data_IF_059788122920
#
_entry.id   IF_059788122920
#
_cell.length_a   1.000
_cell.length_b   1.000
_cell.length_c   1.000
_cell.angle_alpha   90.00
_cell.angle_beta   90.00
_cell.angle_gamma   90.00
#
_symmetry.space_group_name_H-M   'P 1'
#
loop_
_entity.id
_entity.type
_entity.pdbx_description
1 polymer ?
#
# COMPACT_ATOMS: atom_id res chain seq x y z
N UNK A 1 16.77 3.04 -11.20
CA UNK A 1 16.03 1.92 -11.11
C UNK A 1 17.02 0.49 -12.06
N UNK A 2 16.54 -0.36 -11.28
CA UNK A 2 17.22 -1.61 -12.09
C UNK A 2 16.43 -1.88 -13.32
N UNK A 3 15.64 -1.72 -13.52
CA UNK A 3 14.23 -2.33 -14.45
C UNK A 3 13.13 -1.10 -14.56
N UNK A 4 13.57 -0.55 -15.58
CA UNK A 4 12.87 0.79 -16.64
C UNK A 4 10.76 0.39 -16.19
N UNK A 5 10.80 -0.60 -17.04
CA UNK A 5 9.78 -1.65 -17.17
C UNK A 5 9.49 -2.92 -17.78
N UNK A 6 8.88 -3.38 -17.61
CA UNK A 6 8.06 -4.56 -18.55
C UNK A 6 6.38 -4.28 -18.40
N UNK A 7 5.92 -4.22 -19.96
CA UNK A 7 4.89 -4.37 -20.30
C UNK A 7 4.65 -5.32 -20.91
N UNK A 8 3.97 -6.53 -20.25
CA UNK A 8 3.36 -7.10 -21.37
C UNK A 8 1.70 -6.89 -20.56
N UNK A 9 1.38 -7.46 -22.13
CA UNK A 9 -0.24 -7.16 -21.99
C UNK A 9 -0.94 -8.22 -21.26
N UNK A 10 0.15 -8.97 -20.24
CA UNK A 10 -0.52 -10.34 -19.88
C UNK A 10 0.19 -10.57 -18.15
N UNK A 11 -0.94 -11.15 -17.41
CA UNK A 11 -1.05 -11.51 -16.15
C UNK A 11 0.46 -12.43 -15.97
N UNK A 12 1.12 -12.33 -14.48
CA UNK A 12 2.04 -12.89 -13.98
C UNK A 12 2.18 -14.39 -13.85
N UNK A 13 0.72 -14.96 -14.40
CA UNK A 13 0.76 -16.39 -14.28
C UNK A 13 1.15 -17.15 -15.84
N UNK A 14 1.42 -16.14 -17.01
CA UNK A 14 2.11 -16.55 -18.21
C UNK A 14 2.51 -16.23 -18.28
N UNK A 15 3.95 -15.39 -17.70
CA UNK A 15 5.60 -15.18 -17.69
C UNK A 15 5.81 -14.77 -16.64
N UNK A 16 6.80 -15.68 -16.38
CA UNK A 16 7.58 -15.84 -14.76
C UNK A 16 8.70 -14.80 -15.07
N UNK A 17 8.13 -13.26 -14.89
CA UNK A 17 9.15 -12.38 -15.03
C UNK A 17 9.85 -12.47 -13.34
N UNK A 18 10.97 -12.46 -12.87
CA UNK A 18 11.74 -12.26 -11.57
C UNK A 18 12.85 -11.14 -11.77
N UNK A 19 12.60 -10.19 -10.64
CA UNK A 19 13.78 -9.48 -9.62
C UNK A 19 14.19 -9.71 -8.77
N UNK A 20 15.38 -10.40 -8.39
CA UNK A 20 15.48 -11.36 -7.31
C UNK A 20 17.31 -10.85 -6.74
N UNK A 21 17.05 -10.55 -5.37
CA UNK A 21 18.17 -10.25 -4.95
C UNK A 21 19.22 -8.86 -5.32
N UNK A 22 18.07 -7.92 -5.96
CA UNK A 22 19.07 -6.84 -6.78
C UNK A 22 18.83 -5.24 -5.57
N UNK A 23 19.95 -4.94 -5.80
CA UNK A 23 20.63 -3.51 -4.57
C UNK A 23 20.58 -2.56 -5.87
N UNK A 24 19.62 -1.07 -5.36
CA UNK A 24 19.50 0.19 -6.06
C UNK A 24 20.66 0.82 -4.95
N UNK A 25 21.56 1.76 -5.46
CA UNK A 25 22.44 2.97 -3.92
C UNK A 25 22.04 4.08 -4.59
N UNK A 26 21.85 4.37 -6.33
CA UNK A 26 21.85 5.39 -7.08
C UNK A 26 20.59 6.31 -6.85
N UNK A 27 20.65 7.57 -6.45
CA UNK A 27 19.12 8.38 -6.52
C UNK A 27 18.54 8.34 -7.90
N UNK A 28 17.54 8.68 -8.10
CA UNK A 28 16.69 8.81 -9.17
C UNK A 28 15.93 10.03 -9.06
N UNK A 29 15.56 10.66 -10.14
CA UNK A 29 14.68 12.05 -10.52
C UNK A 29 14.11 12.15 -11.54
N UNK A 30 13.04 12.11 -11.74
CA UNK A 30 12.43 12.33 -12.98
C UNK A 30 11.75 13.53 -13.12
N UNK A 31 11.91 14.54 -14.64
CA UNK A 31 10.84 15.50 -14.37
C UNK A 31 9.31 15.61 -15.38
N UNK A 32 10.10 14.33 -16.41
CA UNK A 32 8.57 14.30 -17.59
C UNK A 32 7.96 12.70 -17.37
N UNK A 33 8.77 11.86 -16.31
CA UNK A 33 8.16 10.93 -16.33
C UNK A 33 6.83 10.40 -15.61
N UNK A 34 6.28 9.83 -15.86
CA UNK A 34 5.19 8.92 -14.90
C UNK A 34 5.54 8.61 -13.35
N UNK A 35 6.69 8.25 -13.07
CA UNK A 35 7.41 8.12 -11.76
C UNK A 35 8.80 7.19 -12.00
N UNK A 36 9.13 6.88 -10.72
CA UNK A 36 10.51 6.36 -10.39
C UNK A 36 10.25 5.38 -9.68
N UNK A 37 11.07 3.95 -9.77
CA UNK A 37 11.11 3.68 -8.31
C UNK A 37 12.19 2.70 -8.21
N UNK A 38 13.06 2.79 -7.04
CA UNK A 38 14.39 2.00 -6.79
C UNK A 38 14.64 0.75 -7.34
N UNK A 39 13.42 -0.05 -7.92
CA UNK A 39 13.92 -1.39 -8.39
C UNK A 39 13.18 -1.09 -9.95
N UNK A 40 12.14 -1.53 -9.72
CA UNK A 40 11.06 -1.60 -10.83
C UNK A 40 10.64 -0.35 -11.36
N UNK A 41 10.39 0.41 -12.55
CA UNK A 41 9.40 1.21 -12.69
C UNK A 41 7.73 0.95 -13.00
N UNK A 42 7.80 0.49 -14.26
CA UNK A 42 6.42 -0.16 -14.66
C UNK A 42 6.41 -1.26 -14.77
N UNK A 43 5.95 -2.30 -13.88
CA UNK A 43 6.36 -4.16 -13.57
C UNK A 43 5.06 -4.71 -13.16
N UNK A 44 5.02 -6.00 -14.21
CA UNK A 44 3.92 -7.03 -13.75
C UNK A 44 4.76 -8.43 -13.39
N UNK A 45 4.79 -8.89 -12.66
CA UNK A 45 5.66 -10.31 -12.03
C UNK A 45 6.30 -9.36 -11.02
N UNK A 46 7.37 -11.17 -10.47
CA UNK A 46 7.41 -11.09 -8.94
C UNK A 46 9.49 -10.41 -8.70
N UNK A 47 8.90 -9.22 -7.69
CA UNK A 47 10.37 -8.76 -6.90
C UNK A 47 10.49 -9.36 -5.66
N UNK A 48 11.64 -9.70 -5.38
CA UNK A 48 12.03 -10.40 -4.36
C UNK A 48 13.33 -10.50 -3.57
N UNK A 49 13.09 -10.03 -2.39
CA UNK A 49 14.93 -9.60 -1.56
C UNK A 49 14.92 -9.00 -2.30
N UNK A 50 14.79 -7.96 -2.45
CA UNK A 50 15.58 -6.62 -3.27
C UNK A 50 16.02 -5.36 -1.96
N UNK A 51 16.76 -5.05 -2.64
CA UNK A 51 16.86 -3.57 -1.36
C UNK A 51 16.97 -2.35 -2.24
N UNK A 52 16.61 -0.94 -1.91
CA UNK A 52 16.67 -0.23 -2.19
C UNK A 52 17.25 0.83 -1.57
N UNK A 53 18.79 1.79 -1.29
CA UNK A 53 18.89 2.59 -0.46
C UNK A 53 18.87 4.13 -1.19
N UNK A 54 18.98 3.87 -2.79
CA UNK A 54 18.85 5.53 -3.29
C UNK A 54 17.73 6.06 -3.02
N UNK A 55 17.59 7.62 -3.16
CA UNK A 55 16.66 8.53 -3.34
C UNK A 55 16.11 8.52 -4.33
N UNK A 56 14.60 8.32 -3.96
CA UNK A 56 13.34 8.45 -5.11
C UNK A 56 12.93 10.14 -5.45
N UNK A 57 12.67 11.31 -6.28
CA UNK A 57 12.51 12.59 -5.99
C UNK A 57 11.72 12.90 -7.08
N UNK A 58 10.81 12.77 -7.57
CA UNK A 58 10.01 13.15 -8.88
C UNK A 58 8.79 14.16 -8.31
N UNK A 59 8.67 14.98 -7.46
CA UNK A 59 8.00 16.40 -7.17
C UNK A 59 8.19 17.46 -8.28
N UNK A 60 9.26 17.81 -9.20
CA UNK A 60 9.28 18.08 -9.95
C UNK A 60 8.67 17.86 -11.36
N UNK A 61 7.61 16.94 -11.65
CA UNK A 61 6.97 16.01 -12.56
C UNK A 61 6.14 16.83 -12.93
N UNK A 62 5.95 16.54 -14.53
CA UNK A 62 4.44 17.87 -14.94
C UNK A 62 3.10 17.07 -14.93
N UNK A 63 2.95 15.51 -14.82
CA UNK A 63 2.37 14.86 -15.30
C UNK A 63 1.62 14.45 -13.96
N UNK A 64 0.81 15.11 -13.49
CA UNK A 64 0.91 15.28 -12.08
C UNK A 64 -0.08 13.85 -11.52
N UNK A 65 -1.37 13.81 -12.63
CA UNK A 65 -2.03 13.11 -12.65
C UNK A 65 -2.03 11.52 -12.28
N UNK A 66 -1.01 11.37 -13.40
CA UNK A 66 -0.54 10.18 -13.28
C UNK A 66 1.19 9.79 -12.84
N UNK A 67 1.42 10.37 -11.76
CA UNK A 67 3.01 10.43 -10.97
C UNK A 67 3.13 8.58 -10.13
N UNK A 68 3.37 7.62 -10.08
CA UNK A 68 3.83 6.76 -8.92
C UNK A 68 5.44 7.10 -8.82
N UNK A 69 5.35 7.08 -7.19
CA UNK A 69 7.05 7.10 -6.98
C UNK A 69 6.95 6.21 -5.32
N UNK A 70 8.03 5.29 -6.04
CA UNK A 70 8.13 4.52 -5.05
C UNK A 70 9.78 3.83 -4.75
N UNK A 71 9.87 3.32 -3.59
CA UNK A 71 10.95 2.41 -3.34
C UNK A 71 11.31 1.34 -3.94
N UNK A 72 10.70 0.61 -4.33
CA UNK A 72 10.29 -0.84 -5.21
C UNK A 72 10.08 -0.72 -6.29
N UNK A 73 8.83 -0.37 -6.30
CA UNK A 73 7.96 -0.56 -7.25
C UNK A 73 6.84 0.07 -7.73
N UNK A 74 7.30 1.04 -8.80
CA UNK A 74 6.17 2.62 -8.54
C UNK A 74 4.91 2.11 -9.33
N UNK A 75 5.03 1.64 -10.45
CA UNK A 75 3.73 0.97 -11.00
C UNK A 75 3.51 -0.26 -11.49
N UNK A 76 2.60 -1.42 -10.64
CA UNK A 76 2.08 -2.61 -11.76
C UNK A 76 1.08 -1.82 -12.32
N UNK A 77 1.34 -2.41 -14.07
CA UNK A 77 0.41 -2.33 -15.00
C UNK A 77 -1.15 -3.70 -14.97
N UNK A 78 -0.02 -4.96 -14.22
CA UNK A 78 -1.31 -5.86 -13.96
C UNK A 78 -0.81 -6.74 -12.27
N UNK A 79 -0.73 -7.89 -12.19
CA UNK A 79 -0.44 -8.21 -10.88
C UNK A 79 1.10 -8.12 -10.41
N UNK A 80 1.56 -7.95 -9.52
CA UNK A 80 2.53 -8.09 -9.15
C UNK A 80 3.01 -8.69 -7.73
N UNK A 81 3.60 -9.68 -7.23
CA UNK A 81 4.37 -10.33 -6.24
C UNK A 81 5.43 -9.51 -5.36
N UNK A 82 5.54 -8.95 -4.68
CA UNK A 82 6.69 -8.17 -4.06
C UNK A 82 6.95 -8.95 -2.69
N UNK A 83 8.25 -9.66 -2.46
CA UNK A 83 8.02 -10.19 -1.25
C UNK A 83 9.26 -10.04 -0.99
N UNK A 84 9.84 -10.20 1.29
CA UNK A 84 10.96 -9.58 1.42
C UNK A 84 11.91 -8.31 0.65
N UNK A 85 11.19 -7.58 0.53
CA UNK A 85 11.93 -6.37 -0.23
C UNK A 85 12.28 -5.11 0.71
N UNK A 86 13.31 -4.20 0.96
CA UNK A 86 13.61 -3.56 2.11
C UNK A 86 13.83 -1.87 0.95
N UNK A 87 13.10 -1.15 1.34
CA UNK A 87 13.46 0.83 1.14
C UNK A 87 13.95 1.20 2.53
N UNK A 88 15.08 1.69 2.04
CA UNK A 88 16.51 2.33 3.05
C UNK A 88 15.78 4.22 2.62
N UNK A 89 15.68 4.64 1.20
CA UNK A 89 15.94 5.88 0.30
C UNK A 89 14.51 6.58 0.85
N UNK A 90 14.61 8.01 0.71
CA UNK A 90 13.31 9.22 0.33
C UNK A 90 13.24 8.90 -0.68
N UNK A 91 11.77 8.73 -0.17
CA UNK A 91 10.73 8.83 -1.63
C UNK A 91 9.90 10.13 -1.51
N UNK A 92 10.10 10.49 -2.48
CA UNK A 92 9.54 12.41 -2.49
C UNK A 92 8.96 12.09 -3.79
N UNK A 93 7.21 12.86 -3.92
CA UNK A 93 6.91 12.31 -5.20
C UNK A 93 5.77 13.29 -4.96
N UNK A 94 4.11 13.25 -6.11
CA UNK A 94 3.53 14.02 -5.91
C UNK A 94 2.49 13.37 -5.36
N UNK A 95 2.18 12.25 -6.18
CA UNK A 95 0.67 11.31 -6.28
C UNK A 95 1.13 9.86 -5.88
N UNK A 96 0.69 9.25 -5.70
CA UNK A 96 0.66 7.67 -5.35
C UNK A 96 1.98 7.30 -5.01
N UNK A 97 2.34 7.71 -3.81
CA UNK A 97 4.01 8.03 -3.35
C UNK A 97 3.90 6.73 -2.15
N UNK A 98 4.86 5.61 -2.21
CA UNK A 98 4.76 4.43 -1.80
C UNK A 98 6.17 3.89 -1.21
N UNK A 99 6.82 3.45 0.32
CA UNK A 99 7.82 3.23 0.37
C UNK A 99 7.99 2.05 -0.12
N UNK A 100 7.38 1.25 -0.74
CA UNK A 100 7.41 -0.22 -1.25
C UNK A 100 6.53 -0.19 -2.76
N UNK A 101 4.99 0.14 -3.04
CA UNK A 101 4.27 -0.18 -4.00
C UNK A 101 4.36 1.58 -4.22
N UNK A 102 3.97 2.21 -5.62
CA UNK A 102 3.25 3.40 -5.65
C UNK A 102 1.82 3.05 -6.09
N UNK A 103 1.62 2.43 -7.21
CA UNK A 103 0.16 1.87 -7.85
C UNK A 103 -0.09 0.09 -8.27
N UNK A 104 -1.01 0.21 -8.28
CA UNK A 104 -1.89 -1.22 -8.83
C UNK A 104 -2.98 -0.73 -10.04
N UNK A 105 -2.29 -0.53 -11.40
CA UNK A 105 -3.42 -0.07 -12.49
C UNK A 105 -4.91 -0.97 -12.58
N UNK A 106 -4.23 -2.07 -13.17
CA UNK A 106 -5.12 -3.34 -13.12
C UNK A 106 -5.22 -4.57 -12.90
N UNK A 107 -6.46 -5.21 -12.78
CA UNK A 107 -6.14 -6.70 -12.45
C UNK A 107 -6.65 -7.39 -13.54
N UNK A 108 -5.80 -8.40 -13.86
CA UNK A 108 -5.88 -9.67 -14.74
C UNK A 108 -6.77 -10.90 -14.31
N UNK A 109 -7.39 -11.07 -12.74
CA UNK A 109 -7.50 -12.15 -12.14
C UNK A 109 -6.00 -12.53 -11.75
N UNK A 110 -5.01 -12.16 -11.29
CA UNK A 110 -3.72 -12.41 -10.48
C UNK A 110 -4.00 -11.46 -9.03
N UNK A 111 -3.94 -12.36 -8.10
CA UNK A 111 -3.46 -11.46 -7.08
C UNK A 111 -2.34 -10.44 -7.31
N UNK A 112 -2.38 -9.36 -6.53
CA UNK A 112 -1.44 -8.51 -6.04
C UNK A 112 -1.09 -9.04 -4.49
N UNK A 113 0.64 -9.19 -4.20
CA UNK A 113 0.70 -9.61 -2.83
C UNK A 113 1.79 -8.54 -2.48
N UNK A 114 2.01 -8.07 -1.25
CA UNK A 114 2.98 -7.33 -0.91
C UNK A 114 3.17 -7.83 0.76
N UNK A 115 4.24 -8.62 0.84
CA UNK A 115 4.61 -9.74 2.03
C UNK A 115 5.80 -9.22 2.71
N UNK A 116 6.29 -9.29 3.77
CA UNK A 116 7.73 -9.41 4.39
C UNK A 116 8.24 -8.64 3.86
N UNK A 117 7.62 -7.04 3.42
CA UNK A 117 8.11 -6.03 3.24
C UNK A 117 9.05 -4.97 4.70
N UNK A 118 9.59 -4.22 4.17
CA UNK A 118 10.25 -2.88 5.61
C UNK A 118 10.68 -2.07 4.25
N UNK A 119 10.15 -0.74 5.12
CA UNK A 119 10.53 0.63 4.66
C UNK A 119 10.55 1.30 6.22
N UNK A 120 11.88 1.72 5.90
CA UNK A 120 12.92 2.92 6.46
C UNK A 120 13.16 4.00 6.34
N UNK A 121 12.70 4.03 5.12
CA UNK A 121 13.07 5.60 4.40
C UNK A 121 11.97 6.16 4.56
N UNK A 122 11.88 8.11 4.79
CA UNK A 122 11.01 8.47 4.46
C UNK A 122 10.20 8.96 3.37
N UNK A 123 8.59 8.95 3.38
CA UNK A 123 7.82 8.76 2.18
C UNK A 123 7.03 10.37 2.08
N UNK A 124 7.20 10.70 0.99
CA UNK A 124 6.38 12.48 1.39
C UNK A 124 5.63 13.02 -0.05
N UNK A 125 4.51 13.34 -0.20
CA UNK A 125 3.80 13.24 -1.11
C UNK A 125 3.40 14.65 -0.99
N UNK A 126 3.00 15.59 -2.24
CA UNK A 126 2.29 16.70 -2.12
C UNK A 126 0.69 16.88 -2.20
N UNK A 127 -0.08 15.72 -2.82
CA UNK A 127 -1.60 14.94 -2.85
C UNK A 127 -1.80 13.55 -2.76
N UNK A 128 -2.24 12.86 -3.55
CA UNK A 128 -3.20 11.82 -2.76
C UNK A 128 -2.46 10.45 -2.29
N UNK A 129 -3.28 9.79 -1.63
CA UNK A 129 -2.36 8.32 -1.42
C UNK A 129 -0.83 8.77 -1.46
N UNK A 130 -0.35 8.46 -0.07
CA UNK A 130 1.01 8.39 0.92
C UNK A 130 1.06 7.05 1.60
N UNK A 131 1.69 6.90 1.53
CA UNK A 131 1.89 5.38 2.25
C UNK A 131 2.98 4.77 2.77
N UNK A 132 3.37 4.04 3.61
CA UNK A 132 5.32 3.56 3.86
C UNK A 132 5.22 2.43 3.12
N UNK A 133 4.09 1.87 2.86
CA UNK A 133 4.10 0.44 2.23
C UNK A 133 3.44 0.78 0.66
N UNK A 134 1.89 0.75 0.62
CA UNK A 134 1.44 0.53 -0.60
C UNK A 134 0.83 1.87 -0.34
N UNK A 135 0.73 2.92 -1.64
CA UNK A 135 0.11 3.92 -2.07
C UNK A 135 -1.45 3.72 -2.06
N UNK A 136 -1.95 3.08 -3.35
CA UNK A 136 -2.85 2.99 -4.21
C UNK A 136 -3.02 1.19 -4.86
N UNK A 137 -3.95 1.16 -5.12
CA UNK A 137 -4.75 0.36 -6.20
C UNK A 137 -5.89 0.82 -6.62
N UNK A 138 -5.53 0.94 -8.02
CA UNK A 138 -6.92 1.42 -9.00
C UNK A 138 -7.83 -0.22 -9.36
N UNK A 139 -7.50 -0.79 -9.18
CA UNK A 139 -8.13 -2.39 -9.01
C UNK A 139 -9.49 -2.19 -8.47
N UNK A 140 -10.45 -2.59 -8.89
CA UNK A 140 -11.68 -3.01 -8.39
C UNK A 140 -12.45 -4.64 -7.86
N UNK A 141 -11.44 -5.36 -7.97
CA UNK A 141 -11.56 -6.89 -7.99
C UNK A 141 -11.34 -7.41 -6.35
N UNK A 142 -10.62 -6.51 -5.62
CA UNK A 142 -10.25 -6.60 -4.26
C UNK A 142 -9.22 -7.72 -4.31
N UNK A 143 -8.15 -8.24 -5.02
CA UNK A 143 -6.68 -9.11 -5.08
C UNK A 143 -5.77 -8.12 -4.54
N UNK A 144 -5.20 -6.90 -4.22
CA UNK A 144 -4.48 -6.61 -4.01
C UNK A 144 -4.82 -6.88 -2.25
N UNK A 145 -3.45 -7.16 -1.32
CA UNK A 145 -3.21 -7.59 -0.10
C UNK A 145 -1.71 -6.96 0.71
N UNK A 146 -1.52 -6.86 1.85
CA UNK A 146 -0.43 -6.49 2.01
C UNK A 146 -0.76 -6.91 3.41
N UNK A 147 0.88 -8.38 3.84
CA UNK A 147 0.80 -8.97 5.01
C UNK A 147 2.72 -8.76 5.36
N UNK A 148 2.65 -8.83 6.84
CA UNK A 148 3.74 -8.92 7.71
C UNK A 148 4.80 -7.60 6.95
N UNK A 149 4.45 -6.54 6.71
CA UNK A 149 5.07 -5.44 6.09
C UNK A 149 5.37 -4.59 7.35
N UNK A 150 6.81 -3.85 7.65
CA UNK A 150 6.85 -2.89 8.71
C UNK A 150 7.09 -1.53 7.96
N UNK A 151 6.41 -0.60 8.57
CA UNK A 151 6.88 1.04 8.06
C UNK A 151 7.52 1.51 9.49
N UNK A 152 8.67 1.90 9.40
CA UNK A 152 9.33 2.72 10.36
C UNK A 152 9.99 3.82 9.74
N UNK A 153 9.56 4.33 8.67
CA UNK A 153 10.16 5.51 8.24
C UNK A 153 8.81 6.42 8.22
N UNK A 154 9.02 7.84 8.61
CA UNK A 154 7.80 9.10 8.61
C UNK A 154 7.32 9.05 6.84
N UNK A 155 6.12 9.43 7.33
CA UNK A 155 5.56 9.21 5.93
C UNK A 155 4.07 10.75 6.31
N UNK A 156 4.59 11.86 5.24
CA UNK A 156 4.04 12.81 5.27
C UNK A 156 3.49 13.21 3.93
N UNK A 157 2.87 13.91 4.19
CA UNK A 157 1.95 14.61 3.26
C UNK A 157 1.88 16.17 3.35
N UNK A 158 1.46 17.22 1.88
CA UNK A 158 1.25 18.60 2.01
C UNK A 158 0.05 18.73 1.25
N UNK A 159 -0.60 17.49 0.45
CA UNK A 159 -2.01 17.47 -0.40
C UNK A 159 -3.40 17.50 1.42
N UNK A 160 -4.36 17.79 0.63
CA UNK A 160 -5.59 17.64 1.31
C UNK A 160 -5.90 16.38 1.85
N UNK A 161 -4.98 15.54 2.03
CA UNK A 161 -5.14 13.88 2.24
C UNK A 161 -5.31 13.66 3.15
N UNK A 162 -6.53 13.36 3.84
CA UNK A 162 -6.84 12.32 5.08
C UNK A 162 -6.45 11.26 5.32
N UNK A 163 -5.64 11.11 4.68
CA UNK A 163 -4.96 9.61 3.64
C UNK A 163 -3.41 9.58 4.00
N UNK A 164 -3.19 9.16 5.17
CA UNK A 164 -1.51 9.17 5.09
C UNK A 164 -1.35 7.87 6.05
N UNK A 165 -1.18 6.68 5.73
CA UNK A 165 -0.90 5.61 6.23
C UNK A 165 0.40 4.63 5.76
N UNK A 166 0.47 3.74 6.42
CA UNK A 166 1.73 3.08 5.75
C UNK A 166 1.29 2.28 4.89
N UNK A 167 -0.80 1.89 4.96
CA UNK A 167 -0.99 0.54 4.45
C UNK A 167 -2.18 1.32 3.56
N UNK A 168 -1.86 2.54 2.55
CA UNK A 168 -2.85 2.93 2.12
C UNK A 168 -3.35 2.79 0.50
N UNK A 169 -4.30 2.96 0.09
CA UNK A 169 -4.53 3.02 -0.59
C UNK A 169 -6.03 3.07 -1.17
N UNK A 170 -6.33 2.84 -2.15
CA UNK A 170 -8.52 2.84 -2.23
C UNK A 170 -9.05 1.45 -1.36
N UNK A 171 -10.06 1.35 -0.95
CA UNK A 171 -10.93 0.23 -0.63
C UNK A 171 -10.61 -1.04 -0.85
N UNK A 172 -9.96 -1.11 -2.39
CA UNK A 172 -9.55 -3.01 -2.85
C UNK A 172 -8.01 -3.15 -2.37
N UNK A 173 -7.78 -2.27 -1.17
CA UNK A 173 -6.39 -3.27 -0.76
C UNK A 173 -6.56 -4.01 0.59
N UNK A 174 -6.57 -4.64 0.47
CA UNK A 174 -6.72 -5.95 1.72
C UNK A 174 -5.50 -6.23 2.77
N UNK A 175 -5.75 -5.69 4.21
CA UNK A 175 -5.06 -5.34 4.96
C UNK A 175 -4.90 -6.63 5.64
N UNK A 176 -3.58 -7.49 5.69
CA UNK A 176 -3.51 -8.90 5.74
C UNK A 176 -2.77 -8.99 7.53
N UNK A 177 -2.38 -10.26 7.93
CA UNK A 177 -1.61 -10.12 9.24
C UNK A 177 -0.75 -9.94 9.35
N UNK A 178 0.32 -9.36 10.56
CA UNK A 178 1.64 -9.78 10.81
C UNK A 178 1.88 -7.73 10.59
N UNK A 179 1.08 -6.89 10.50
CA UNK A 179 1.76 -5.81 9.82
C UNK A 179 1.99 -4.54 10.87
N UNK A 180 3.52 -3.76 10.86
CA UNK A 180 3.81 -3.02 12.15
C UNK A 180 3.78 -1.65 11.13
N UNK A 181 2.62 -0.91 11.78
CA UNK A 181 2.10 0.62 11.14
C UNK A 181 3.21 1.71 10.88
N UNK A 182 3.98 1.68 12.52
CA UNK A 182 4.26 3.05 12.51
C UNK A 182 3.93 3.99 13.51
N UNK A 183 4.17 4.66 14.63
CA UNK A 183 3.97 5.85 14.93
C UNK A 183 3.07 6.81 14.88
N UNK A 184 1.92 7.02 14.91
CA UNK A 184 1.21 8.31 14.31
C UNK A 184 0.44 7.82 13.05
N UNK A 185 0.92 6.77 12.31
CA UNK A 185 0.16 6.77 11.04
C UNK A 185 -1.12 5.73 11.46
N UNK A 186 -2.10 5.72 10.67
CA UNK A 186 -3.21 4.99 10.33
C UNK A 186 -3.38 4.17 8.87
N UNK A 187 -3.89 2.42 9.35
CA UNK A 187 -4.07 2.01 8.40
C UNK A 187 -4.62 2.26 8.06
N UNK A 188 -5.63 1.91 6.52
CA UNK A 188 -6.64 2.17 5.31
C UNK A 188 -7.61 2.24 6.60
N UNK A 189 -8.55 3.19 6.21
CA UNK A 189 -9.54 3.08 7.00
C UNK A 189 -10.61 1.94 6.60
N UNK A 190 -10.74 1.21 7.49
CA UNK A 190 -11.56 0.14 7.63
C UNK A 190 -11.97 0.54 6.91
N UNK A 191 -13.38 0.04 6.05
CA UNK A 191 -14.60 0.31 5.27
C UNK A 191 -15.51 0.91 6.06
N UNK A 192 -16.27 1.79 6.09
CA UNK A 192 -17.33 2.12 7.28
C UNK A 192 -18.10 0.80 8.12
N UNK A 193 -17.52 0.33 9.35
CA UNK A 193 -17.95 -0.03 9.81
C UNK A 193 -18.97 -0.65 9.53
N UNK A 194 -19.87 -2.10 9.11
CA UNK A 194 -20.91 -2.56 8.52
C UNK A 194 -21.86 -1.38 9.35
N UNK A 195 -22.79 -0.67 8.75
CA UNK A 195 -23.02 0.31 9.52
C UNK A 195 -24.28 -0.56 9.88
N UNK A 196 -24.09 -1.45 11.07
CA UNK A 196 -25.28 -2.26 11.35
C UNK A 196 -24.57 -2.46 13.58
N UNK A 197 -23.08 -1.80 14.01
CA UNK A 197 -22.70 -1.64 14.83
C UNK A 197 -22.55 -0.23 14.82
N UNK A 198 -23.11 0.25 15.45
CA UNK A 198 -23.46 1.61 16.18
C UNK A 198 -23.09 1.39 17.21
N UNK A 199 -21.70 2.23 17.33
CA UNK A 199 -20.99 2.33 19.03
C UNK A 199 -21.79 2.03 20.20
N UNK A 200 -21.09 0.59 20.68
CA UNK A 200 -21.27 0.01 22.12
C UNK A 200 -21.08 1.50 23.01
N UNK A 201 -22.03 2.38 23.25
CA UNK A 201 -21.70 2.99 24.09
C UNK A 201 -21.69 2.10 25.65
N UNK A 202 -21.17 1.94 26.25
CA UNK A 202 -20.82 1.15 27.30
C UNK A 202 -22.08 1.56 28.40
N UNK A 203 -22.60 2.23 28.12
CA UNK A 203 -23.35 2.91 28.96
C UNK A 203 -25.05 3.32 29.13
N UNK A 204 -25.69 2.41 27.98
CA UNK A 204 -27.20 2.12 27.99
C UNK A 204 -27.54 1.14 28.12
N UNK A 205 -29.07 1.17 28.87
CA UNK A 205 -30.04 0.47 29.09
C UNK A 205 -29.88 -0.83 28.42
N UNK A 206 -29.75 -2.07 28.36
CA UNK A 206 -29.80 -2.75 26.99
C UNK A 206 -31.40 -3.86 26.96
N UNK A 207 -31.67 -2.96 25.85
CA UNK A 207 -32.84 -3.39 25.51
C UNK A 207 -33.10 -3.20 23.26
N UNK A 208 -31.91 -3.93 23.05
CA UNK A 208 -31.63 -3.77 21.84
C UNK A 208 -31.04 -5.10 21.70
N UNK A 209 -31.72 -6.03 20.15
CA UNK A 209 -31.18 -6.76 19.67
C UNK A 209 -29.85 -6.64 18.65
N UNK A 210 -28.88 -7.43 18.97
CA UNK A 210 -27.80 -6.70 18.46
C UNK A 210 -26.78 -7.75 18.69
N UNK A 211 -25.72 -7.54 17.81
CA UNK A 211 -24.31 -8.09 17.73
C UNK A 211 -23.05 -7.08 18.71
N UNK A 212 -22.26 -7.43 19.46
CA UNK A 212 -21.45 -6.78 20.32
C UNK A 212 -20.27 -7.54 21.16
N UNK A 213 -19.34 -6.56 20.96
CA UNK A 213 -17.84 -7.27 21.78
C UNK A 213 -18.18 -7.14 22.71
N UNK A 214 -17.80 -8.33 23.99
CA UNK A 214 -17.29 -7.54 25.57
C UNK A 214 -16.22 -8.75 25.49
N UNK A 215 -15.24 -7.86 26.29
CA UNK A 215 -13.70 -8.89 26.81
C UNK A 215 -13.36 -9.53 25.39
N UNK A 216 -13.81 -9.45 24.96
CA UNK A 216 -12.88 -9.75 23.46
C UNK A 216 -13.45 -11.17 22.79
N UNK A 217 -14.63 -11.23 23.44
CA UNK A 217 -15.71 -11.90 23.00
C UNK A 217 -16.66 -11.36 22.41
N UNK A 218 -17.82 -12.17 21.18
CA UNK A 218 -18.47 -11.53 20.50
C UNK A 218 -20.44 -12.29 21.17
N UNK A 219 -20.55 -11.28 21.28
CA UNK A 219 -21.87 -11.49 22.22
C UNK A 219 -23.40 -11.40 21.55
N UNK A 220 -23.94 -12.15 21.02
CA UNK A 220 -24.96 -11.61 20.53
C UNK A 220 -26.29 -11.61 21.63
N UNK A 221 -27.16 -10.78 21.18
CA UNK A 221 -28.73 -10.34 22.43
C UNK A 221 -29.67 -10.15 20.96
N UNK A 222 -30.51 -11.31 21.95
CA UNK A 222 -31.59 -11.29 20.81
C UNK A 222 -32.83 -11.52 21.93
N UNK A 223 -33.66 -10.50 21.64
CA UNK A 223 -34.86 -10.90 22.57
C UNK A 223 -34.48 -10.17 24.10
N UNK A 224 -33.56 -9.58 24.27
CA UNK A 224 -33.01 -9.47 25.55
C UNK A 224 -32.23 -10.86 26.09
N UNK A 225 -31.76 -11.95 25.54
CA UNK A 225 -31.48 -12.64 25.78
C UNK A 225 -29.82 -13.02 25.23
N UNK A 226 -28.77 -13.22 26.12
CA UNK A 226 -27.30 -12.97 25.64
C UNK A 226 -26.87 -14.27 25.09
N UNK A 227 -26.47 -14.86 24.05
CA UNK A 227 -26.18 -16.26 23.63
C UNK A 227 -24.37 -16.36 23.36
#
# INVERSE_FOLDING_TARGET
GICGGSQSGKSITTYNYLIESCTNSGNLSTTNGVGSAGIAGSYSGAVKSCTNSGNADDTKGTAKSKQYTAGIVSCASFAVDIDGCTNSGSINGVKNVGGILGNVMKGDGAATTIKNCTNNGTVSGQDLYVAGIAANSARADGLVSVASCTNNGEVTSTGTTEFIGNLRGNTTIALGEGNVIGAGLKALPLDPAPTGINNVNANTNRTANGVFLRNGKIVIVKNNKEY
#
